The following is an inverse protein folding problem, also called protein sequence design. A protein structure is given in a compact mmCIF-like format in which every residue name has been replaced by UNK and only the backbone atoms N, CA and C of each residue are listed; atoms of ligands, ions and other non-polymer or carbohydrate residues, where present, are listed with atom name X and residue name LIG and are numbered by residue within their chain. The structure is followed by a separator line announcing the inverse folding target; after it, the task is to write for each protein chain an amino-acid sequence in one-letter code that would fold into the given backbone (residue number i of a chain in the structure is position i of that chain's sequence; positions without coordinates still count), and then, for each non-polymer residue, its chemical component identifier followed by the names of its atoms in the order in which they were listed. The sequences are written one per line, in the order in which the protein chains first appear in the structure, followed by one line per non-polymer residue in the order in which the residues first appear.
data_IF_962599034330
#
_entry.id   IF_962599034330
#
_cell.length_a   1.000
_cell.length_b   1.000
_cell.length_c   1.000
_cell.angle_alpha   90.00
_cell.angle_beta   90.00
_cell.angle_gamma   90.00
#
_symmetry.space_group_name_H-M   'P 1'
#
loop_
_entity.id
_entity.type
_entity.pdbx_description
1 polymer ?
#
# COMPACT_ATOMS: atom_id res chain seq x y z
N UNK A 1 2.86 -15.80 0.68
CA UNK A 1 2.14 -15.12 -0.22
C UNK A 1 2.37 -15.96 -1.77
N UNK A 2 2.75 -17.16 -1.92
CA UNK A 2 2.98 -17.94 -3.08
C UNK A 2 1.76 -18.35 -3.61
N UNK A 3 0.76 -18.95 -2.73
CA UNK A 3 -0.28 -20.10 -2.63
C UNK A 3 -1.63 -19.09 -2.80
N UNK A 4 -1.46 -17.44 -2.32
CA UNK A 4 -2.48 -16.51 -2.70
C UNK A 4 -2.35 -16.06 -4.52
N UNK A 5 -1.04 -15.64 -4.81
CA UNK A 5 -0.91 -15.67 -6.03
C UNK A 5 -1.35 -16.58 -6.92
N UNK A 6 -1.34 -18.37 -6.70
CA UNK A 6 -1.69 -19.25 -7.46
C UNK A 6 -2.94 -19.38 -7.52
N UNK A 7 -4.08 -18.85 -6.43
CA UNK A 7 -5.10 -18.97 -6.32
C UNK A 7 -5.78 -17.96 -7.38
N UNK A 8 -5.14 -16.46 -7.04
CA UNK A 8 -5.84 -15.32 -8.34
C UNK A 8 -5.57 -16.10 -9.21
N UNK A 9 -4.51 -16.30 -9.77
CA UNK A 9 -4.40 -16.91 -11.63
C UNK A 9 -5.59 -18.10 -11.53
N UNK A 10 -6.06 -18.65 -10.77
CA UNK A 10 -6.69 -19.61 -11.01
C UNK A 10 -8.49 -18.95 -11.46
N UNK A 11 -8.57 -17.91 -11.39
CA UNK A 11 -9.68 -17.09 -11.45
C UNK A 11 -9.55 -16.34 -12.59
N UNK A 12 -8.56 -16.08 -12.99
CA UNK A 12 -8.60 -15.49 -13.83
C UNK A 12 -7.29 -15.13 -14.95
N UNK A 13 -6.93 -14.87 -16.10
CA UNK A 13 -5.94 -14.60 -17.10
C UNK A 13 -4.90 -12.89 -16.70
N UNK A 14 -5.72 -12.80 -15.92
CA UNK A 14 -5.41 -10.94 -15.84
C UNK A 14 -4.14 -10.98 -15.19
N UNK A 15 -3.41 -9.65 -14.67
CA UNK A 15 -2.39 -9.25 -13.78
C UNK A 15 -2.71 -9.36 -12.36
N UNK A 16 -1.59 -9.79 -11.83
CA UNK A 16 -1.67 -10.14 -10.22
C UNK A 16 -1.57 -9.20 -9.68
N UNK A 17 -2.05 -8.64 -8.62
CA UNK A 17 -1.11 -6.87 -7.85
C UNK A 17 -1.66 -7.60 -6.51
N UNK A 18 -0.58 -7.18 -5.48
CA UNK A 18 -0.70 -7.03 -4.53
C UNK A 18 -1.33 -5.52 -4.08
N UNK A 19 -2.41 -5.68 -2.71
CA UNK A 19 -2.86 -4.45 -2.10
C UNK A 19 -2.68 -4.91 -0.50
N UNK A 20 -2.59 -3.79 0.27
CA UNK A 20 -2.27 -3.52 1.42
C UNK A 20 -3.04 -2.22 2.01
N UNK A 21 -3.28 -2.10 3.37
CA UNK A 21 -3.75 -0.84 3.86
C UNK A 21 -3.30 -1.05 5.46
N UNK A 22 -2.58 -0.01 5.61
CA UNK A 22 -2.45 0.28 7.30
C UNK A 22 -1.32 -1.21 7.49
N UNK A 23 -1.81 -1.64 8.57
CA UNK A 23 -0.70 -2.89 9.14
C UNK A 23 -0.49 -3.63 8.00
N UNK A 24 -1.61 -3.89 6.51
CA UNK A 24 -1.68 -5.10 5.96
C UNK A 24 -0.75 -4.81 4.72
N UNK A 25 -0.07 -3.23 4.42
CA UNK A 25 1.20 -2.96 3.99
C UNK A 25 2.36 -4.04 4.02
N UNK A 26 2.61 -4.30 5.48
CA UNK A 26 3.67 -5.15 6.23
C UNK A 26 3.86 -6.71 5.37
N UNK A 27 2.57 -7.15 5.07
CA UNK A 27 2.47 -8.38 4.35
C UNK A 27 2.46 -8.27 3.12
N UNK A 28 1.68 -6.98 2.52
CA UNK A 28 1.72 -7.05 0.79
C UNK A 28 3.64 -6.85 0.98
N UNK A 29 4.23 -5.97 1.06
CA UNK A 29 5.61 -5.77 1.12
C UNK A 29 6.13 -6.92 1.01
N UNK A 30 6.78 -7.76 2.34
CA UNK A 30 7.01 -8.94 2.44
C UNK A 30 6.78 -10.16 1.08
N UNK A 31 5.09 -10.00 1.04
CA UNK A 31 4.61 -10.81 -0.20
C UNK A 31 5.49 -10.11 -1.77
N UNK A 32 5.58 -9.19 -1.68
CA UNK A 32 6.32 -8.86 -2.95
C UNK A 32 7.72 -9.32 -3.07
N UNK A 33 8.32 -8.44 -1.77
CA UNK A 33 9.67 -9.07 -1.89
C UNK A 33 10.16 -10.53 -1.79
N UNK A 34 9.13 -11.34 -2.02
CA UNK A 34 9.61 -12.78 -1.97
C UNK A 34 8.47 -13.50 -3.09
N UNK A 35 8.05 -12.41 -3.81
CA UNK A 35 7.12 -12.84 -4.84
C UNK A 35 8.18 -13.53 -6.11
N UNK A 36 7.85 -14.99 -6.73
CA UNK A 36 8.53 -15.09 -7.80
C UNK A 36 8.59 -13.80 -9.19
N UNK A 37 9.72 -13.96 -9.89
CA UNK A 37 9.80 -13.35 -10.68
C UNK A 37 8.47 -13.40 -11.95
N UNK A 38 8.22 -11.85 -12.17
CA UNK A 38 6.55 -12.25 -13.07
C UNK A 38 5.64 -13.05 -12.45
N UNK A 39 5.85 -13.43 -11.17
CA UNK A 39 4.16 -13.52 -10.70
C UNK A 39 3.01 -12.73 -10.43
N UNK A 40 3.63 -11.54 -9.98
CA UNK A 40 3.20 -10.01 -9.85
C UNK A 40 3.50 -9.25 -10.62
N UNK A 41 2.30 -8.20 -10.79
CA UNK A 41 2.31 -7.46 -11.85
C UNK A 41 2.78 -5.79 -11.19
N UNK A 42 2.41 -5.61 -9.53
CA UNK A 42 3.04 -4.21 -8.71
C UNK A 42 2.01 -4.41 -7.72
N UNK A 43 2.25 -3.61 -6.89
CA UNK A 43 2.34 -3.31 -5.64
C UNK A 43 0.95 -1.87 -4.91
N UNK A 44 0.19 -1.86 -4.36
CA UNK A 44 -0.40 -1.10 -3.81
C UNK A 44 -0.33 -1.02 -2.51
N UNK A 45 0.15 -0.01 -1.78
CA UNK A 45 0.18 0.30 -0.21
C UNK A 45 -0.26 1.43 0.18
N UNK A 46 -1.42 1.43 0.73
CA UNK A 46 -2.22 2.56 1.38
C UNK A 46 -2.70 2.76 2.67
N UNK A 47 -1.79 3.98 3.05
CA UNK A 47 -2.01 4.40 4.60
C UNK A 47 -0.95 3.82 5.48
N UNK A 48 0.37 3.28 4.82
CA UNK A 48 0.97 2.22 5.44
C UNK A 48 1.64 2.73 6.98
N UNK A 49 1.73 1.32 7.73
CA UNK A 49 2.68 1.72 9.41
C UNK A 49 4.04 1.52 8.80
N UNK A 50 4.77 2.80 9.21
CA UNK A 50 5.77 3.45 9.10
C UNK A 50 6.49 3.20 10.21
N UNK A 51 5.65 3.57 11.67
CA UNK A 51 6.60 4.28 12.38
C UNK A 51 5.96 3.02 13.93
N UNK A 52 6.79 2.49 14.63
CA UNK A 52 6.77 1.30 14.92
C UNK A 52 5.50 1.62 16.47
N UNK A 53 4.39 0.62 15.82
CA UNK A 53 3.68 0.38 16.82
C UNK A 53 3.03 -0.91 17.54
N UNK A 54 1.93 -1.19 17.79
CA UNK A 54 1.65 -2.69 18.65
C UNK A 54 2.25 -4.05 17.65
N UNK A 55 2.21 -4.33 16.37
CA UNK A 55 2.79 -5.08 15.84
C UNK A 55 4.18 -5.21 15.85
N UNK A 56 4.78 -4.26 16.81
CA UNK A 56 6.43 -4.68 16.14
C UNK A 56 7.07 -4.96 15.18
N UNK A 57 6.24 -4.05 13.87
CA UNK A 57 6.86 -4.51 12.87
C UNK A 57 6.30 -3.05 11.90
N UNK A 58 6.78 -3.17 10.50
CA UNK A 58 6.59 -1.42 10.04
C UNK A 58 6.55 -2.39 8.25
N UNK A 59 6.34 -1.58 7.41
CA UNK A 59 6.55 -1.33 6.15
C UNK A 59 7.91 -1.80 5.93
N UNK A 60 9.06 -0.79 6.48
CA UNK A 60 10.39 -0.64 6.47
C UNK A 60 11.35 -2.11 6.94
N UNK A 61 10.32 -2.88 7.73
CA UNK A 61 11.10 -4.50 8.01
C UNK A 61 10.58 -5.59 7.14
N UNK A 62 9.94 -4.86 6.08
CA UNK A 62 9.10 -5.90 5.35
C UNK A 62 10.18 -6.21 3.97
N UNK A 63 11.20 -5.79 4.17
CA UNK A 63 12.52 -5.88 2.78
C UNK A 63 11.83 -5.06 1.55
N UNK A 64 11.53 -3.65 1.71
CA UNK A 64 10.94 -2.64 0.43
C UNK A 64 12.20 -2.81 -0.12
N UNK A 65 13.82 -2.97 -0.10
CA UNK A 65 14.27 -2.75 -0.71
C UNK A 65 14.62 -3.82 -1.96
N UNK A 66 13.98 -5.32 -1.54
CA UNK A 66 13.96 -6.50 -2.51
C UNK A 66 12.39 -6.30 -3.75
N UNK A 67 11.59 -5.49 -3.61
CA UNK A 67 10.52 -5.30 -4.29
C UNK A 67 11.11 -4.55 -5.83
N UNK A 68 10.95 -5.50 -6.74
CA UNK A 68 11.37 -4.86 -8.15
C UNK A 68 10.08 -4.91 -8.72
N UNK A 69 8.87 -4.73 -8.77
CA UNK A 69 7.87 -4.67 -9.31
C UNK A 69 7.53 -3.09 -9.48
N UNK A 70 6.57 -2.48 -10.00
CA UNK A 70 5.74 -1.11 -9.71
C UNK A 70 5.47 -1.09 -8.68
N UNK A 71 5.50 0.27 -7.55
CA UNK A 71 4.78 0.61 -6.70
C UNK A 71 4.35 1.31 -6.68
N UNK A 72 3.04 1.55 -6.12
CA UNK A 72 1.74 2.77 -6.03
C UNK A 72 1.90 2.97 -4.00
N UNK A 73 2.24 4.52 -3.37
CA UNK A 73 2.39 4.35 -2.20
C UNK A 73 1.39 5.73 -1.99
N UNK A 74 -0.22 5.05 -1.41
CA UNK A 74 -0.92 6.09 -1.14
C UNK A 74 -0.93 6.57 -0.02
N UNK A 75 -0.86 8.04 0.44
CA UNK A 75 -1.13 8.48 1.98
C UNK A 75 -2.30 9.86 1.74
N UNK A 76 -2.67 10.06 2.65
CA UNK A 76 -3.33 10.95 3.01
C UNK A 76 -3.14 11.84 3.98
N UNK A 77 -3.06 13.22 3.58
CA UNK A 77 -2.52 14.22 4.24
C UNK A 77 -2.80 15.07 5.25
N UNK A 78 -4.45 14.47 5.56
CA UNK A 78 -5.19 14.55 6.60
C UNK A 78 -4.86 13.53 7.78
N UNK A 79 -4.36 12.31 7.27
CA UNK A 79 -4.46 11.23 8.32
C UNK A 79 -3.59 11.58 9.76
N UNK A 80 -3.93 11.02 10.63
CA UNK A 80 -3.70 11.73 12.33
C UNK A 80 -3.15 10.01 12.43
N UNK A 81 -3.34 9.28 12.11
CA UNK A 81 -2.75 8.13 12.68
C UNK A 81 -1.36 8.19 13.36
N UNK A 82 -1.28 7.82 14.55
CA UNK A 82 0.20 8.10 14.71
C UNK A 82 1.62 6.85 14.38
N UNK A 83 1.20 5.84 13.79
CA UNK A 83 2.09 4.73 13.25
C UNK A 83 1.78 5.13 11.94
N UNK A 84 0.98 5.91 11.19
CA UNK A 84 0.91 6.31 9.88
C UNK A 84 1.03 7.78 9.09
N UNK A 85 1.96 8.21 9.49
CA UNK A 85 2.24 9.56 9.30
C UNK A 85 2.48 9.98 7.81
N UNK A 86 1.83 10.50 6.97
CA UNK A 86 2.01 10.88 5.21
C UNK A 86 2.88 11.64 5.05
N UNK A 87 3.75 12.04 5.96
CA UNK A 87 5.41 12.50 5.82
C UNK A 87 6.07 11.21 5.43
N UNK A 88 6.08 9.92 5.83
CA UNK A 88 6.94 8.62 5.95
C UNK A 88 6.40 8.38 4.58
N UNK A 89 5.53 8.67 3.50
CA UNK A 89 5.42 8.07 2.08
C UNK A 89 6.48 8.33 1.18
N UNK A 90 7.01 9.05 0.74
CA UNK A 90 8.38 9.38 0.21
C UNK A 90 9.43 8.54 0.83
N UNK A 91 9.68 8.25 2.13
CA UNK A 91 10.31 7.44 2.57
C UNK A 91 10.36 5.97 2.50
N UNK A 92 9.45 5.45 2.46
CA UNK A 92 8.65 4.35 1.71
C UNK A 92 8.93 4.12 0.57
N UNK A 93 8.94 5.39 -0.33
CA UNK A 93 8.88 5.09 -1.61
C UNK A 93 10.92 5.61 -1.76
N UNK A 94 11.68 5.58 -1.09
CA UNK A 94 12.80 5.68 -1.03
C UNK A 94 13.53 4.64 -0.73
N UNK A 95 12.71 3.76 -0.11
CA UNK A 95 13.18 2.71 0.37
C UNK A 95 13.20 1.46 -0.46
N UNK A 96 12.64 1.58 -1.52
CA UNK A 96 12.31 0.48 -2.77
C UNK A 96 12.85 0.76 -3.77
N UNK A 97 14.65 0.48 -3.55
CA UNK A 97 15.46 0.71 -4.50
C UNK A 97 15.17 -0.44 -5.43
N UNK A 98 14.94 -1.34 -5.63
CA UNK A 98 15.20 -2.68 -7.00
C UNK A 98 14.43 -2.27 -7.64
N UNK A 99 12.65 -1.45 -7.60
CA UNK A 99 11.87 -0.86 -8.43
C UNK A 99 12.53 0.21 -9.24
N UNK A 100 12.17 0.18 -10.44
CA UNK A 100 12.19 1.62 -11.73
C UNK A 100 10.93 2.03 -11.12
N UNK A 101 10.03 2.07 -11.19
CA UNK A 101 9.07 3.00 -11.07
C UNK A 101 7.85 2.77 -9.52
N UNK A 102 8.12 4.05 -9.18
CA UNK A 102 7.60 3.90 -7.52
C UNK A 102 6.69 5.53 -7.67
N UNK A 103 5.42 5.48 -7.27
CA UNK A 103 4.91 6.88 -7.29
C UNK A 103 4.25 7.02 -6.15
N UNK A 104 4.14 8.12 -5.39
CA UNK A 104 3.57 8.32 -4.06
C UNK A 104 2.45 9.48 -4.93
N UNK A 105 1.43 9.03 -4.32
CA UNK A 105 0.22 9.12 -4.53
C UNK A 105 -0.56 10.16 -2.96
N UNK A 106 -0.37 11.43 -2.77
CA UNK A 106 -0.45 11.75 -1.83
C UNK A 106 -2.03 12.40 -2.39
N UNK A 107 -2.98 12.08 -1.44
CA UNK A 107 -4.34 12.56 -1.10
C UNK A 107 -4.97 13.61 -0.10
N UNK A 108 -5.99 14.05 -0.33
CA UNK A 108 -6.25 14.89 1.07
C UNK A 108 -7.97 15.39 1.17
N UNK A 109 -7.90 15.03 2.82
CA UNK A 109 -9.66 15.38 3.14
C UNK A 109 -10.25 14.15 3.63
N UNK A 110 -10.84 13.80 3.55
CA UNK A 110 -12.03 13.02 4.42
C UNK A 110 -12.20 13.48 5.31
N UNK A 111 -13.56 12.43 6.03
CA UNK A 111 -14.42 12.85 7.75
C UNK A 111 -13.99 12.10 8.85
N UNK A 112 -13.64 12.61 10.00
CA UNK A 112 -13.65 11.75 11.00
C UNK A 112 -15.05 11.91 11.74
N UNK A 113 -15.24 10.30 11.66
CA UNK A 113 -16.54 9.72 12.50
C UNK A 113 -15.93 8.83 13.54
N UNK A 114 -14.94 8.45 13.87
CA UNK A 114 -14.15 7.96 15.06
C UNK A 114 -13.14 8.81 15.69
N UNK A 115 -13.15 8.14 17.55
CA UNK A 115 -12.22 8.79 17.94
C UNK A 115 -11.02 8.17 18.23
N UNK A 116 -10.69 6.50 16.93
CA UNK A 116 -9.41 6.30 16.75
C UNK A 116 -8.95 6.74 15.42
N UNK A 117 -8.20 7.96 15.93
CA UNK A 117 -7.43 8.46 14.63
C UNK A 117 -6.84 7.37 13.21
N UNK A 118 -6.30 5.81 13.59
CA UNK A 118 -5.98 4.75 13.28
C UNK A 118 -7.45 4.77 12.41
N UNK A 119 -8.59 5.19 12.68
CA UNK A 119 -9.50 3.94 12.21
C UNK A 119 -10.04 4.48 10.93
N UNK A 120 -11.41 3.38 10.41
CA UNK A 120 -11.72 3.23 8.85
C UNK A 120 -12.50 4.63 8.70
N UNK A 121 -13.45 5.05 9.86
CA UNK A 121 -13.64 5.62 9.36
C UNK A 121 -13.22 7.58 9.93
N UNK A 122 -12.06 7.52 9.29
CA UNK A 122 -11.67 9.10 9.68
C UNK A 122 -10.82 8.92 8.01
N UNK A 123 -9.65 10.21 7.88
CA UNK A 123 -9.15 10.27 6.63
C UNK A 123 -7.94 9.02 6.53
N UNK A 124 -7.53 8.04 8.03
CA UNK A 124 -6.62 7.23 7.91
C UNK A 124 -7.82 6.27 6.96
N UNK A 125 -8.82 6.00 6.65
CA UNK A 125 -9.29 5.01 5.98
C UNK A 125 -10.40 5.35 4.67
N UNK A 126 -9.54 6.43 4.73
CA UNK A 126 -10.26 7.62 3.27
C UNK A 126 -11.64 8.34 3.20
N UNK A 127 -12.43 8.30 4.25
CA UNK A 127 -13.59 8.51 4.87
C UNK A 127 -14.43 9.18 4.62
N UNK A 128 -15.06 9.12 3.49
CA UNK A 128 -16.22 10.12 2.65
C UNK A 128 -15.12 11.08 1.27
N UNK A 129 -13.92 10.17 0.76
CA UNK A 129 -13.45 10.38 -0.10
C UNK A 129 -12.81 9.21 -0.71
N UNK A 130 -13.67 7.85 -0.44
CA UNK A 130 -13.22 6.34 -1.00
C UNK A 130 -13.33 6.58 -2.54
N UNK A 131 -14.10 6.97 -3.31
CA UNK A 131 -14.39 6.84 -4.81
C UNK A 131 -13.29 7.65 -5.32
N UNK A 132 -12.75 8.53 -4.99
CA UNK A 132 -11.80 9.76 -5.24
C UNK A 132 -10.39 8.71 -5.05
N UNK A 133 -9.83 8.16 -4.19
CA UNK A 133 -9.20 7.05 -4.03
C UNK A 133 -9.25 5.85 -4.54
N UNK A 134 -10.16 5.26 -4.67
CA UNK A 134 -10.41 4.11 -5.73
C UNK A 134 -9.92 4.25 -7.04
N UNK A 135 -10.55 5.27 -7.73
CA UNK A 135 -10.44 5.48 -9.25
C UNK A 135 -8.80 6.01 -9.17
N UNK A 136 -8.61 6.37 -8.69
CA UNK A 136 -6.69 6.32 -8.87
C UNK A 136 -5.98 5.74 -8.73
N UNK A 137 -6.20 4.68 -7.56
CA UNK A 137 -5.85 3.19 -7.91
C UNK A 137 -6.22 2.45 -9.21
N UNK A 138 -7.38 2.08 -9.32
CA UNK A 138 -7.84 1.38 -10.64
C UNK A 138 -7.56 1.96 -11.63
N UNK A 139 -6.76 3.24 -11.98
CA UNK A 139 -6.12 4.21 -13.08
C UNK A 139 -5.21 3.63 -12.67
N UNK A 140 -4.02 3.83 -11.79
CA UNK A 140 -2.98 2.92 -11.69
C UNK A 140 -2.91 1.50 -12.29
N UNK A 141 -3.87 0.82 -11.40
CA UNK A 141 -3.43 -0.57 -12.38
C UNK A 141 -3.43 -0.93 -13.71
N UNK A 142 -4.46 0.30 -14.27
CA UNK A 142 -4.91 0.16 -15.90
C UNK A 142 -3.67 -0.02 -16.38
N UNK A 143 -2.84 1.15 -15.79
CA UNK A 143 -1.50 1.12 -16.72
C UNK A 143 -0.19 0.37 -16.63
N UNK A 144 -0.68 -0.16 -16.12
CA UNK A 144 0.58 -1.55 -14.88
C UNK A 144 -0.33 -2.91 -15.47
N UNK A 145 -1.49 -2.96 -16.27
CA UNK A 145 -2.22 -4.34 -16.36
C UNK A 145 -1.57 -5.20 -17.80
#
# INVERSE_FOLDING_TARGET
MGGLVALARQQGSGPVFLLGTSQGTIAAVNGAAHAPAGSIAGVVLTESVSVMGGSRETVFSASPQDIGVPVLVVANRDDRCNVAPPTAARQIAAAMTASRDVQVLMVAGGITRSKRECGSLTPHGYFGIEDQVINAICNWLDTHA
#
